data_IF_429769372042
#
_entry.id   IF_429769372042
#
_cell.length_a   1.000
_cell.length_b   1.000
_cell.length_c   1.000
_cell.angle_alpha   90.00
_cell.angle_beta   90.00
_cell.angle_gamma   90.00
#
_symmetry.space_group_name_H-M   'P 1'
#
loop_
_entity.id
_entity.type
_entity.pdbx_description
1 polymer ?
#
# COMPACT_ATOMS: atom_id res chain seq x y z
N UNK A 1 -55.43 13.63 62.56
CA UNK A 1 -53.93 13.46 62.76
C UNK A 1 -52.94 13.32 61.37
N UNK A 2 -52.48 14.38 61.32
CA UNK A 2 -51.19 14.29 59.85
C UNK A 2 -50.25 12.87 59.97
N UNK A 3 -50.32 11.91 58.86
CA UNK A 3 -49.35 11.25 59.87
C UNK A 3 -47.81 11.45 58.96
N UNK A 4 -46.93 10.49 59.62
CA UNK A 4 -45.66 11.10 59.34
C UNK A 4 -44.85 11.10 58.03
N UNK A 5 -45.16 11.04 57.54
CA UNK A 5 -45.68 10.94 55.94
C UNK A 5 -45.85 12.20 54.98
N UNK A 6 -46.73 12.81 55.25
CA UNK A 6 -47.50 14.12 55.32
C UNK A 6 -46.74 15.33 55.70
N UNK A 7 -46.58 14.91 57.06
CA UNK A 7 -45.57 15.99 57.53
C UNK A 7 -43.88 16.31 57.38
N UNK A 8 -43.75 15.08 56.65
CA UNK A 8 -42.23 15.06 55.47
C UNK A 8 -42.30 15.75 54.43
N UNK A 9 -43.60 15.31 53.91
CA UNK A 9 -43.82 16.28 52.36
C UNK A 9 -44.34 17.41 53.06
N UNK A 10 -44.48 18.22 54.16
CA UNK A 10 -44.61 19.37 53.68
C UNK A 10 -43.81 20.21 54.58
N UNK A 11 -42.46 19.20 55.15
CA UNK A 11 -41.31 20.11 55.10
C UNK A 11 -40.33 20.39 54.39
N UNK A 12 -40.77 19.21 53.21
CA UNK A 12 -40.30 19.99 51.48
C UNK A 12 -41.31 21.19 51.05
N UNK A 13 -41.95 21.84 51.22
CA UNK A 13 -42.64 22.49 50.28
C UNK A 13 -44.15 21.97 49.39
N UNK A 14 -44.05 21.04 49.48
CA UNK A 14 -45.05 19.98 48.98
C UNK A 14 -46.63 20.07 49.75
N UNK A 15 -47.72 20.99 48.79
CA UNK A 15 -48.82 20.83 49.47
C UNK A 15 -49.22 19.52 49.65
N UNK A 16 -50.22 19.54 51.09
CA UNK A 16 -50.58 18.09 51.24
C UNK A 16 -52.05 17.90 50.95
N UNK A 17 -52.73 18.90 50.50
CA UNK A 17 -54.18 18.64 49.77
C UNK A 17 -54.66 16.99 48.96
N UNK A 18 -55.70 16.19 49.15
CA UNK A 18 -55.63 15.11 48.64
C UNK A 18 -55.23 14.84 47.24
N UNK A 19 -55.68 15.98 46.24
CA UNK A 19 -55.17 16.27 44.82
C UNK A 19 -53.96 16.47 44.61
N UNK A 20 -53.09 17.72 45.59
CA UNK A 20 -51.69 17.65 45.09
C UNK A 20 -51.32 16.41 45.68
N UNK A 21 -51.27 15.46 46.67
CA UNK A 21 -50.47 14.50 47.37
C UNK A 21 -50.97 13.35 45.90
N UNK A 22 -52.04 13.23 45.31
CA UNK A 22 -52.31 12.18 44.21
C UNK A 22 -51.55 12.76 43.06
N UNK A 23 -51.31 13.64 43.07
CA UNK A 23 -50.18 14.66 41.65
C UNK A 23 -49.03 13.98 41.87
N UNK A 24 -48.51 14.10 42.88
CA UNK A 24 -47.59 13.35 43.43
C UNK A 24 -46.70 12.55 43.49
N UNK A 25 -47.64 11.41 43.57
CA UNK A 25 -47.52 9.97 43.65
C UNK A 25 -47.59 9.63 41.76
N UNK A 26 -48.30 9.85 41.62
CA UNK A 26 -48.38 10.04 39.91
C UNK A 26 -47.23 10.78 38.89
N UNK A 27 -46.98 11.51 39.41
CA UNK A 27 -45.56 12.28 38.92
C UNK A 27 -44.47 11.63 39.58
N UNK A 28 -43.96 10.90 40.91
CA UNK A 28 -42.98 10.04 40.93
C UNK A 28 -42.79 8.60 40.80
N UNK A 29 -44.36 7.97 40.39
CA UNK A 29 -44.33 7.02 40.29
C UNK A 29 -44.05 6.92 38.35
N UNK A 30 -44.53 7.63 37.70
CA UNK A 30 -44.09 7.82 36.37
C UNK A 30 -42.45 7.71 36.39
N UNK A 31 -41.53 8.57 37.24
CA UNK A 31 -40.16 8.49 37.26
C UNK A 31 -39.63 7.64 37.30
N UNK A 32 -40.29 6.57 38.51
CA UNK A 32 -39.56 5.16 38.71
C UNK A 32 -39.85 4.23 37.40
N UNK A 33 -41.23 4.43 36.83
CA UNK A 33 -41.35 3.85 35.74
C UNK A 33 -40.29 4.45 34.87
N UNK A 34 -40.13 5.35 34.35
CA UNK A 34 -39.04 5.18 33.24
C UNK A 34 -37.87 4.58 33.52
N UNK A 35 -37.16 5.05 35.29
CA UNK A 35 -36.26 4.77 35.72
C UNK A 35 -35.80 3.07 35.12
N UNK A 36 -36.63 2.64 36.03
CA UNK A 36 -36.90 1.16 35.85
C UNK A 36 -36.62 0.79 34.09
N UNK A 37 -37.00 1.17 33.65
CA UNK A 37 -36.83 0.74 31.71
C UNK A 37 -35.79 1.21 31.46
N UNK A 38 -35.00 2.60 31.69
CA UNK A 38 -33.42 2.95 31.43
C UNK A 38 -32.90 1.76 32.00
N UNK A 39 -32.54 1.49 33.27
CA UNK A 39 -32.30 0.24 34.12
C UNK A 39 -32.14 -1.23 33.49
N UNK A 40 -33.56 -1.58 32.94
CA UNK A 40 -33.59 -3.34 32.15
C UNK A 40 -32.89 -2.65 30.72
N UNK A 41 -32.89 -1.42 29.86
CA UNK A 41 -32.35 -1.59 28.95
C UNK A 41 -30.66 -1.12 28.92
N UNK A 42 -30.44 -0.70 30.22
CA UNK A 42 -28.97 -0.94 30.29
C UNK A 42 -28.45 -2.40 30.81
N UNK A 43 -29.29 -3.25 31.44
CA UNK A 43 -28.79 -4.63 31.53
C UNK A 43 -28.76 -5.36 30.48
N UNK A 44 -29.36 -5.02 29.84
CA UNK A 44 -29.65 -5.99 28.31
C UNK A 44 -28.47 -5.49 27.59
N UNK A 45 -27.94 -4.16 27.53
CA UNK A 45 -27.02 -4.23 26.80
C UNK A 45 -25.67 -4.35 27.49
N UNK A 46 -25.72 -4.25 28.56
CA UNK A 46 -24.06 -5.28 29.55
C UNK A 46 -24.09 -6.30 29.09
N UNK A 47 -25.51 -7.35 28.61
CA UNK A 47 -25.47 -8.85 28.68
C UNK A 47 -24.70 -8.95 26.82
N UNK A 48 -25.46 -8.37 26.11
CA UNK A 48 -24.83 -7.94 24.55
C UNK A 48 -23.17 -7.73 25.06
N UNK A 49 -23.09 -6.95 25.00
CA UNK A 49 -21.18 -6.73 25.48
C UNK A 49 -20.41 -7.66 25.94
N UNK A 50 -21.03 -7.95 27.08
CA UNK A 50 -20.52 -9.35 27.91
C UNK A 50 -20.58 -10.47 26.88
N UNK A 51 -21.57 -10.81 25.71
CA UNK A 51 -21.69 -11.49 24.81
C UNK A 51 -20.65 -11.44 23.89
N UNK A 52 -20.62 -10.26 23.32
CA UNK A 52 -19.89 -9.88 22.17
C UNK A 52 -18.06 -9.93 22.89
N UNK A 53 -18.16 -9.70 24.25
CA UNK A 53 -16.65 -10.17 24.98
C UNK A 53 -16.44 -11.35 25.01
N UNK A 54 -16.82 -12.30 25.49
CA UNK A 54 -17.03 -13.73 25.47
C UNK A 54 -16.46 -14.34 24.22
N UNK A 55 -16.91 -13.74 22.97
CA UNK A 55 -16.60 -14.44 22.26
C UNK A 55 -15.18 -14.26 21.94
N UNK A 56 -14.37 -16.04 20.93
CA UNK A 56 -13.06 -15.55 21.15
C UNK A 56 -12.43 -14.60 19.90
N UNK A 57 -11.74 -13.93 20.59
CA UNK A 57 -11.23 -12.91 19.46
C UNK A 57 -10.34 -13.68 18.49
N UNK A 58 -10.37 -13.57 17.35
CA UNK A 58 -9.62 -13.73 16.39
C UNK A 58 -7.84 -13.71 16.80
N UNK A 59 -6.73 -14.44 16.10
CA UNK A 59 -5.12 -14.68 17.06
C UNK A 59 -5.02 -13.41 15.92
N UNK A 60 -4.26 -12.52 16.61
CA UNK A 60 -3.84 -11.58 16.24
C UNK A 60 -2.07 -12.08 15.62
N UNK A 61 -1.63 -11.00 14.56
CA UNK A 61 -0.47 -11.14 13.70
C UNK A 61 0.68 -12.06 14.46
N UNK A 62 1.14 -10.96 15.96
CA UNK A 62 1.48 -11.30 16.61
C UNK A 62 1.69 -12.94 17.44
N UNK A 63 0.25 -13.21 17.38
CA UNK A 63 -0.15 -14.25 18.42
C UNK A 63 0.28 -15.88 16.86
N UNK A 64 0.25 -15.49 16.12
CA UNK A 64 0.36 -16.39 14.50
C UNK A 64 1.74 -16.34 14.50
N UNK A 65 2.57 -15.39 14.28
CA UNK A 65 3.93 -15.06 14.34
C UNK A 65 4.91 -16.07 15.62
N UNK A 66 4.02 -15.79 17.01
CA UNK A 66 4.83 -16.70 17.52
C UNK A 66 4.11 -18.13 17.63
N UNK A 67 3.45 -18.33 17.11
CA UNK A 67 3.32 -19.65 17.08
C UNK A 67 3.71 -20.62 15.95
N UNK A 68 4.50 -19.89 14.87
CA UNK A 68 4.88 -20.21 13.53
C UNK A 68 6.43 -20.28 14.45
N UNK A 69 7.15 -19.74 14.76
CA UNK A 69 8.27 -19.38 15.57
C UNK A 69 8.64 -20.72 16.72
N UNK A 70 7.39 -21.24 17.02
CA UNK A 70 7.25 -22.19 18.47
C UNK A 70 6.96 -23.58 17.01
N UNK A 71 6.48 -23.91 16.24
CA UNK A 71 6.72 -24.67 15.31
C UNK A 71 7.66 -24.80 14.88
N UNK A 72 8.54 -24.07 14.12
CA UNK A 72 9.85 -23.96 13.83
C UNK A 72 11.04 -24.72 14.69
N UNK A 73 10.65 -23.98 15.93
CA UNK A 73 11.60 -24.16 16.87
C UNK A 73 11.55 -26.11 17.50
N UNK A 74 10.03 -26.43 17.86
CA UNK A 74 9.85 -27.54 17.78
C UNK A 74 10.79 -28.55 16.54
N UNK A 75 11.11 -28.42 14.92
CA UNK A 75 11.65 -29.12 14.74
C UNK A 75 13.40 -28.90 14.37
N UNK A 76 13.80 -27.50 15.39
CA UNK A 76 14.86 -27.67 15.05
C UNK A 76 16.07 -28.55 16.17
N UNK A 77 16.85 -28.67 15.46
CA UNK A 77 17.83 -29.50 16.06
C UNK A 77 18.99 -28.56 16.65
N UNK A 78 19.20 -27.82 16.76
CA UNK A 78 20.39 -27.52 17.59
C UNK A 78 19.80 -25.82 18.32
N UNK A 79 20.38 -25.42 19.17
CA UNK A 79 20.37 -24.06 20.20
C UNK A 79 20.29 -23.09 19.10
N UNK A 80 21.81 -22.93 18.10
CA UNK A 80 21.95 -21.99 16.96
C UNK A 80 20.33 -21.80 16.09
N UNK A 81 20.15 -22.85 15.71
CA UNK A 81 18.96 -22.55 15.05
C UNK A 81 17.49 -22.17 15.43
N UNK A 82 17.38 -22.42 16.63
CA UNK A 82 16.67 -21.82 17.90
C UNK A 82 16.36 -20.29 18.48
N UNK A 83 17.80 -19.90 18.32
CA UNK A 83 17.90 -18.53 18.29
C UNK A 83 17.53 -18.06 17.44
N UNK A 84 18.24 -18.34 16.07
CA UNK A 84 17.56 -17.61 14.56
C UNK A 84 16.37 -17.63 14.29
N UNK A 85 15.82 -18.84 14.73
CA UNK A 85 13.86 -18.54 14.60
C UNK A 85 13.58 -17.49 15.50
N UNK A 86 14.15 -17.58 16.96
CA UNK A 86 13.87 -16.05 17.43
C UNK A 86 13.95 -14.32 17.27
N UNK A 87 14.95 -15.06 16.43
CA UNK A 87 15.86 -13.37 16.11
C UNK A 87 14.86 -13.00 15.05
N UNK A 88 14.51 -14.08 13.87
CA UNK A 88 13.27 -13.65 12.83
C UNK A 88 12.33 -13.34 13.56
N UNK A 89 11.53 -13.89 14.46
CA UNK A 89 10.27 -13.84 15.05
C UNK A 89 10.72 -11.75 16.00
N UNK A 90 11.20 -11.66 16.43
CA UNK A 90 11.39 -10.41 16.91
C UNK A 90 12.28 -9.32 15.64
N UNK A 91 12.66 -9.47 14.71
CA UNK A 91 12.85 -8.83 13.54
C UNK A 91 11.90 -8.69 12.60
N UNK A 92 10.36 -9.41 12.57
CA UNK A 92 8.98 -9.76 12.27
C UNK A 92 7.88 -8.87 12.87
N UNK A 93 8.14 -8.84 13.67
CA UNK A 93 7.47 -8.25 15.37
C UNK A 93 7.73 -6.88 15.31
N UNK A 94 8.92 -6.62 15.44
CA UNK A 94 9.18 -5.11 15.53
C UNK A 94 8.97 -4.44 14.18
N UNK A 95 9.17 -5.20 13.10
CA UNK A 95 8.70 -4.27 11.50
C UNK A 95 6.61 -4.33 11.55
N UNK A 96 6.24 -5.00 12.16
CA UNK A 96 5.14 -5.43 12.03
C UNK A 96 4.19 -3.90 13.04
N UNK A 97 4.97 -4.03 14.24
CA UNK A 97 4.87 -2.61 15.13
C UNK A 97 5.52 -1.13 14.49
N UNK A 98 6.24 -1.21 13.93
CA UNK A 98 6.67 -0.09 13.03
C UNK A 98 5.66 0.32 11.84
N UNK A 99 4.95 -0.58 11.18
CA UNK A 99 4.12 -0.32 10.30
C UNK A 99 2.52 -0.28 10.95
N UNK A 100 2.58 -0.29 12.13
CA UNK A 100 1.21 -0.44 13.02
C UNK A 100 0.68 -1.72 12.29
N UNK A 101 0.53 -2.46 12.14
CA UNK A 101 -0.11 -3.81 11.51
C UNK A 101 -0.35 -4.67 12.89
N UNK A 102 -1.48 -5.13 12.94
CA UNK A 102 -1.87 -5.77 14.28
C UNK A 102 -2.71 -6.78 13.22
N UNK A 103 -3.24 -6.89 12.89
CA UNK A 103 -4.18 -7.65 12.16
C UNK A 103 -3.76 -8.54 11.04
N UNK A 104 -4.76 -9.52 10.49
CA UNK A 104 -4.41 -10.14 9.36
C UNK A 104 -4.76 -9.16 7.87
N UNK A 105 -6.16 -9.07 7.74
CA UNK A 105 -6.33 -8.04 7.33
C UNK A 105 -5.77 -6.62 7.01
N UNK A 106 -5.03 -6.08 8.52
CA UNK A 106 -4.44 -5.21 7.97
C UNK A 106 -3.02 -5.18 7.06
N UNK A 107 -2.45 -6.43 7.57
CA UNK A 107 -1.36 -6.99 6.45
C UNK A 107 -1.91 -6.89 4.85
N UNK A 108 -2.49 -7.40 4.83
CA UNK A 108 -3.27 -7.83 3.16
C UNK A 108 -3.44 -6.61 2.49
N UNK A 109 -4.02 -5.44 3.06
CA UNK A 109 -4.53 -4.52 2.84
C UNK A 109 -3.38 -3.75 2.37
N UNK A 110 -2.46 -3.48 3.39
CA UNK A 110 -0.94 -3.11 3.25
C UNK A 110 -0.68 -3.69 2.10
N UNK A 111 -0.13 -5.07 2.02
CA UNK A 111 0.74 -6.10 0.84
C UNK A 111 -0.09 -5.19 -0.73
N UNK A 112 -1.78 -4.92 -0.62
CA UNK A 112 -1.90 -4.92 -2.12
C UNK A 112 -1.49 -3.19 -2.59
N UNK A 113 -2.02 -2.39 -1.13
CA UNK A 113 -1.30 -0.90 -1.66
C UNK A 113 0.05 -0.75 -1.84
N UNK A 114 0.77 -1.63 -0.74
CA UNK A 114 2.05 -1.59 -1.44
C UNK A 114 2.70 -1.83 -3.04
N UNK A 115 1.68 -3.22 -3.34
CA UNK A 115 2.04 -3.40 -4.71
C UNK A 115 1.16 -2.61 -6.08
N UNK A 116 0.03 -1.71 -5.79
CA UNK A 116 -0.43 -1.18 -6.25
C UNK A 116 0.69 0.36 -6.59
N UNK A 117 1.44 0.59 -5.48
CA UNK A 117 2.12 1.91 -5.55
C UNK A 117 3.55 1.35 -6.21
N UNK A 118 3.84 0.02 -5.99
CA UNK A 118 5.04 -0.45 -6.91
C UNK A 118 4.77 -0.64 -8.39
N UNK A 119 3.57 -0.93 -8.75
CA UNK A 119 3.50 -1.04 -10.01
C UNK A 119 3.42 0.22 -10.83
N UNK A 120 2.94 1.10 -9.89
CA UNK A 120 2.46 2.43 -10.38
C UNK A 120 4.16 3.16 -10.72
N UNK A 121 4.34 2.99 -9.74
CA UNK A 121 5.95 3.65 -10.27
C UNK A 121 7.16 2.76 -11.22
N UNK A 122 6.77 1.60 -11.19
CA UNK A 122 7.06 0.89 -11.99
C UNK A 122 6.79 1.45 -13.73
N UNK A 123 5.11 1.57 -14.10
CA UNK A 123 4.83 2.21 -14.77
C UNK A 123 5.44 3.77 -15.60
N UNK A 124 5.37 4.52 -14.63
CA UNK A 124 6.48 5.75 -14.42
C UNK A 124 7.64 5.82 -14.91
N UNK A 125 8.01 4.76 -14.39
CA UNK A 125 9.44 4.43 -14.56
C UNK A 125 10.18 4.11 -16.08
N UNK A 126 8.99 3.31 -16.72
CA UNK A 126 9.03 2.66 -18.18
C UNK A 126 8.88 3.80 -18.97
N UNK A 127 7.88 4.40 -18.48
CA UNK A 127 7.21 5.63 -19.24
C UNK A 127 8.32 6.82 -19.30
N UNK A 128 9.17 7.47 -18.68
CA UNK A 128 10.24 7.96 -18.39
C UNK A 128 11.66 7.21 -19.11
N UNK A 129 11.74 6.72 -18.86
CA UNK A 129 13.45 5.61 -19.81
C UNK A 129 12.90 5.39 -21.28
N UNK A 130 11.96 4.86 -21.15
CA UNK A 130 11.09 5.07 -23.00
C UNK A 130 11.52 6.58 -24.02
N UNK A 131 11.60 7.70 -22.69
CA UNK A 131 11.33 9.23 -23.44
C UNK A 131 12.68 9.70 -23.42
N UNK A 132 13.30 9.15 -22.44
CA UNK A 132 14.80 9.39 -22.49
C UNK A 132 15.39 8.66 -23.49
N UNK A 133 14.90 7.24 -24.07
CA UNK A 133 15.90 6.47 -25.08
C UNK A 133 15.44 7.43 -26.34
N UNK A 134 14.16 8.18 -26.68
CA UNK A 134 13.62 9.21 -27.89
C UNK A 134 14.51 10.26 -28.00
N UNK A 135 14.81 11.17 -26.48
CA UNK A 135 15.66 12.46 -26.86
C UNK A 135 17.06 12.14 -26.95
N UNK A 136 17.38 11.00 -26.05
CA UNK A 136 19.10 10.56 -26.71
C UNK A 136 18.88 10.06 -27.99
N UNK A 137 18.29 9.66 -28.89
CA UNK A 137 18.13 9.24 -30.11
C UNK A 137 17.77 10.41 -31.22
N UNK A 138 17.15 11.29 -30.13
CA UNK A 138 16.61 12.56 -31.55
C UNK A 138 18.42 13.38 -31.27
N UNK A 139 18.60 13.23 -30.29
CA UNK A 139 20.11 14.07 -29.56
C UNK A 139 21.32 13.50 -30.34
N UNK A 140 21.34 12.10 -30.94
CA UNK A 140 22.14 11.50 -31.20
C UNK A 140 22.04 11.75 -33.23
N UNK A 141 20.83 11.87 -33.24
CA UNK A 141 20.91 12.55 -35.00
C UNK A 141 20.74 13.81 -35.08
N UNK A 142 20.91 14.82 -33.93
CA UNK A 142 21.78 16.05 -34.10
C UNK A 142 22.55 15.98 -34.56
N UNK A 143 23.40 15.11 -34.09
CA UNK A 143 25.04 14.99 -34.01
C UNK A 143 25.36 14.40 -34.93
N UNK A 144 24.55 13.57 -35.92
CA UNK A 144 24.82 13.36 -37.21
C UNK A 144 24.24 13.86 -38.53
N UNK A 145 23.17 14.65 -38.00
CA UNK A 145 23.07 16.06 -39.23
C UNK A 145 23.90 17.47 -39.12
N UNK A 146 24.40 17.35 -38.12
CA UNK A 146 25.39 18.46 -37.99
C UNK A 146 26.97 18.12 -38.82
N UNK A 147 27.47 16.92 -38.23
CA UNK A 147 28.56 16.04 -38.49
C UNK A 147 28.57 16.14 -40.61
N UNK A 148 27.43 15.33 -41.09
CA UNK A 148 27.32 14.92 -42.60
C UNK A 148 26.65 16.16 -43.30
N UNK A 149 26.60 17.59 -42.52
CA UNK A 149 25.57 18.72 -43.36
C UNK A 149 27.35 19.46 -44.45
N UNK A 150 28.12 19.42 -43.61
CA UNK A 150 29.75 20.19 -44.31
C UNK A 150 29.61 19.09 -45.97
N UNK A 151 29.49 17.94 -45.90
CA UNK A 151 29.61 17.10 -46.87
C UNK A 151 28.61 16.91 -47.67
N UNK A 152 27.47 16.75 -47.38
CA UNK A 152 25.86 17.37 -48.32
C UNK A 152 25.94 19.01 -48.74
N UNK A 153 26.12 19.50 -47.84
CA UNK A 153 26.68 21.10 -48.37
C UNK A 153 27.54 20.94 -49.88
N UNK A 154 28.56 20.71 -49.47
CA UNK A 154 29.78 20.79 -50.70
C UNK A 154 29.11 19.98 -51.91
N UNK A 155 28.63 18.48 -51.58
CA UNK A 155 27.93 17.73 -52.96
C UNK A 155 26.88 18.51 -53.54
N UNK A 156 26.09 19.42 -52.85
CA UNK A 156 25.17 20.34 -53.43
C UNK A 156 25.87 21.26 -54.58
N UNK A 157 27.31 21.96 -54.01
CA UNK A 157 27.82 22.75 -55.08
C UNK A 157 28.77 22.27 -55.78
N UNK A 158 28.88 20.89 -55.97
CA UNK A 158 29.19 20.48 -57.50
C UNK A 158 28.70 20.16 -58.70
N UNK A 159 28.83 21.17 -59.31
CA UNK A 159 28.28 21.24 -60.73
C UNK A 159 28.35 20.04 -62.17
N UNK A 160 29.45 19.56 -61.92
CA UNK A 160 29.83 18.33 -63.01
C UNK A 160 29.28 16.82 -62.35
N UNK A 161 28.58 15.86 -63.25
CA UNK A 161 28.07 14.53 -62.53
C UNK A 161 28.94 13.91 -62.36
N UNK A 162 29.86 14.01 -62.72
CA UNK A 162 30.96 12.63 -62.91
C UNK A 162 31.76 13.07 -61.70
N UNK A 163 32.21 14.05 -61.03
CA UNK A 163 32.66 14.61 -60.05
C UNK A 163 31.77 14.31 -58.90
N UNK A 164 30.28 14.91 -59.02
CA UNK A 164 29.24 14.34 -58.16
C UNK A 164 29.29 13.11 -57.60
N UNK A 165 28.86 12.00 -58.57
CA UNK A 165 29.15 10.62 -58.17
C UNK A 165 30.54 9.81 -57.37
N UNK A 166 31.42 10.78 -57.94
CA UNK A 166 32.94 10.54 -57.53
C UNK A 166 33.01 10.83 -55.88
N UNK A 167 32.32 12.18 -55.44
CA UNK A 167 32.45 12.55 -54.25
C UNK A 167 31.23 11.71 -53.45
N UNK A 168 30.04 11.13 -54.16
CA UNK A 168 29.42 10.39 -53.45
C UNK A 168 29.26 9.45 -53.10
N UNK A 169 30.66 8.79 -53.77
CA UNK A 169 31.07 7.28 -53.27
C UNK A 169 32.29 7.53 -52.20
N UNK A 170 32.98 8.12 -52.36
CA UNK A 170 33.78 8.70 -51.81
C UNK A 170 33.29 9.44 -49.75
N UNK A 171 32.60 10.06 -49.49
CA UNK A 171 31.52 10.78 -48.86
C UNK A 171 30.42 9.73 -48.37
N UNK A 172 30.32 8.42 -49.09
CA UNK A 172 28.71 7.55 -48.97
C UNK A 172 28.55 7.28 -47.53
N UNK A 173 29.33 6.79 -46.69
CA UNK A 173 28.70 6.84 -44.89
C UNK A 173 28.13 8.14 -44.36
N UNK A 174 28.35 9.53 -44.85
CA UNK A 174 28.68 10.48 -43.89
C UNK A 174 27.30 11.40 -44.56
N UNK A 175 26.93 11.05 -46.28
CA UNK A 175 26.09 10.98 -46.50
C UNK A 175 24.51 10.36 -46.26
N UNK A 176 24.68 9.05 -46.19
CA UNK A 176 23.95 8.23 -45.84
C UNK A 176 23.51 8.88 -44.14
N UNK A 177 23.95 8.66 -43.24
CA UNK A 177 24.05 9.30 -41.92
C UNK A 177 23.29 10.55 -41.95
N UNK A 178 23.63 11.53 -42.63
CA UNK A 178 23.29 12.40 -43.01
C UNK A 178 21.48 12.78 -43.44
N UNK A 179 21.14 11.99 -44.36
CA UNK A 179 20.06 12.09 -45.15
C UNK A 179 19.27 11.25 -44.23
N UNK A 180 19.32 10.39 -43.43
CA UNK A 180 18.68 9.25 -42.46
C UNK A 180 18.44 10.46 -41.08
N UNK A 181 19.19 11.17 -40.97
CA UNK A 181 18.96 11.94 -39.74
C UNK A 181 18.31 13.43 -40.07
N UNK A 182 18.17 13.87 -41.29
CA UNK A 182 17.68 14.83 -41.91
C UNK A 182 16.06 14.63 -41.86
N UNK A 183 15.77 13.08 -42.21
CA UNK A 183 14.63 12.81 -42.50
C UNK A 183 14.17 12.25 -41.11
N UNK A 184 14.58 12.07 -40.17
CA UNK A 184 14.20 11.81 -38.92
C UNK A 184 13.89 13.16 -38.25
N UNK A 185 14.70 14.12 -38.03
CA UNK A 185 14.62 15.58 -37.66
C UNK A 185 13.32 16.39 -38.54
N UNK A 186 13.73 16.40 -39.56
CA UNK A 186 11.93 16.75 -40.13
C UNK A 186 11.04 17.45 -39.54
N UNK A 187 10.41 16.74 -38.84
CA UNK A 187 9.05 17.16 -38.15
C UNK A 187 9.47 17.86 -36.94
N UNK A 188 10.43 18.35 -36.66
CA UNK A 188 10.44 19.13 -35.17
C UNK A 188 11.57 20.45 -35.64
N UNK A 189 12.05 20.50 -36.64
CA UNK A 189 12.49 21.96 -37.68
C UNK A 189 11.23 22.85 -36.96
N UNK A 190 11.34 24.06 -36.83
CA UNK A 190 10.72 24.88 -36.15
C UNK A 190 11.56 26.86 -36.64
N UNK A 191 10.80 27.31 -37.27
CA UNK A 191 11.69 28.22 -38.19
C UNK A 191 13.07 27.83 -38.59
N UNK A 192 13.52 26.72 -39.03
CA UNK A 192 14.61 26.28 -39.32
C UNK A 192 15.66 25.88 -38.50
N UNK A 193 15.26 25.68 -36.66
CA UNK A 193 15.92 25.77 -35.62
C UNK A 193 15.40 24.10 -34.69
N UNK A 194 16.52 23.43 -34.68
CA UNK A 194 15.91 21.97 -33.90
C UNK A 194 15.90 22.90 -32.44
N UNK A 195 15.14 22.22 -31.31
CA UNK A 195 15.23 22.66 -30.04
C UNK A 195 15.70 22.11 -28.80
N UNK A 196 17.42 22.08 -29.34
CA UNK A 196 18.06 20.92 -28.99
C UNK A 196 18.45 21.67 -27.19
N UNK A 197 18.55 22.40 -26.49
CA UNK A 197 18.53 23.23 -25.85
C UNK A 197 17.21 22.52 -24.97
N UNK A 198 15.84 22.50 -25.58
CA UNK A 198 14.88 21.92 -24.90
C UNK A 198 15.28 20.40 -25.16
N UNK A 199 15.57 19.78 -25.58
CA UNK A 199 15.67 18.16 -25.31
C UNK A 199 16.52 17.92 -24.28
N UNK A 200 17.85 18.82 -24.22
CA UNK A 200 18.65 18.18 -23.29
C UNK A 200 18.48 18.96 -21.56
N UNK A 201 17.53 20.04 -21.95
CA UNK A 201 17.06 19.69 -20.41
C UNK A 201 16.09 18.91 -19.88
N UNK A 202 14.52 18.30 -21.25
CA UNK A 202 14.08 17.37 -21.13
C UNK A 202 14.76 16.11 -20.36
N UNK A 203 15.57 15.82 -21.00
CA UNK A 203 16.53 14.62 -20.97
C UNK A 203 17.20 14.69 -19.12
N UNK A 204 17.52 15.70 -18.89
CA UNK A 204 18.04 15.86 -17.49
C UNK A 204 17.23 15.73 -16.43
N UNK A 205 16.07 16.64 -16.67
CA UNK A 205 14.62 16.51 -15.89
C UNK A 205 14.16 15.07 -15.77
N UNK A 206 14.32 14.65 -16.89
CA UNK A 206 13.58 12.69 -17.07
C UNK A 206 14.68 11.74 -16.53
N UNK A 207 15.93 12.27 -16.24
CA UNK A 207 16.36 11.30 -15.65
C UNK A 207 16.43 11.50 -13.86
N UNK A 208 16.52 12.77 -13.67
CA UNK A 208 16.11 13.21 -12.35
C UNK A 208 15.32 12.17 -11.89
N UNK A 209 14.28 12.87 -12.05
CA UNK A 209 12.36 11.59 -12.10
C UNK A 209 13.08 10.28 -11.86
N UNK A 210 13.53 10.32 -12.96
CA UNK A 210 13.45 8.30 -13.11
C UNK A 210 14.85 8.22 -11.80
N UNK A 211 15.48 8.42 -11.41
CA UNK A 211 16.29 8.34 -10.37
C UNK A 211 15.49 8.51 -9.28
N UNK A 212 14.74 9.71 -8.57
CA UNK A 212 13.80 9.94 -7.79
C UNK A 212 12.38 8.48 -7.42
N UNK A 213 12.22 7.98 -8.95
CA UNK A 213 11.20 7.33 -8.70
C UNK A 213 11.94 5.74 -8.19
N UNK A 214 13.32 5.34 -8.48
CA UNK A 214 14.21 4.45 -8.28
C UNK A 214 14.29 4.47 -6.67
N UNK A 215 15.07 5.26 -6.38
CA UNK A 215 15.08 6.01 -5.03
C UNK A 215 14.10 5.54 -4.00
N UNK A 216 12.51 5.65 -4.09
CA UNK A 216 11.72 5.57 -3.76
C UNK A 216 11.13 4.11 -3.60
N UNK A 217 11.53 3.34 -4.95
CA UNK A 217 10.85 2.08 -5.12
C UNK A 217 11.94 0.82 -4.40
N UNK A 218 13.21 0.68 -4.52
CA UNK A 218 14.06 0.07 -3.51
C UNK A 218 13.80 -0.15 -2.19
N UNK A 219 13.22 0.52 -1.35
CA UNK A 219 12.99 0.35 0.47
C UNK A 219 11.62 -0.17 0.19
N UNK A 220 10.46 0.72 -0.78
CA UNK A 220 9.38 -0.17 -1.02
C UNK A 220 9.48 -1.54 -1.21
N UNK A 221 10.06 -1.75 -2.52
CA UNK A 221 10.14 -3.60 -2.60
C UNK A 221 10.34 -4.07 -1.41
N UNK A 222 11.66 -3.42 -0.72
CA UNK A 222 12.58 -4.16 0.40
C UNK A 222 10.78 -4.55 1.95
N UNK A 223 10.66 -3.38 2.11
CA UNK A 223 9.35 -3.75 3.07
C UNK A 223 8.33 -4.53 2.46
N UNK A 224 8.12 -4.34 1.38
CA UNK A 224 7.11 -5.41 0.34
C UNK A 224 7.69 -6.60 1.02
N UNK A 225 8.48 -7.34 0.38
CA UNK A 225 9.10 -8.79 0.58
C UNK A 225 9.51 -9.10 1.88
N UNK A 226 9.34 -8.07 2.77
CA UNK A 226 9.37 -8.55 4.16
C UNK A 226 8.11 -8.99 4.58
N UNK A 227 6.70 -8.06 4.30
CA UNK A 227 5.82 -7.79 4.57
C UNK A 227 5.22 -9.56 3.84
N UNK A 228 5.57 -9.75 2.37
CA UNK A 228 5.46 -10.94 2.13
C UNK A 228 5.54 -12.37 2.72
N UNK A 229 6.87 -12.48 3.35
CA UNK A 229 7.42 -13.19 4.01
C UNK A 229 6.89 -13.40 5.27
N UNK A 230 6.49 -12.42 6.03
CA UNK A 230 5.63 -12.56 7.43
C UNK A 230 4.14 -12.93 6.33
N UNK A 231 3.30 -12.75 5.93
CA UNK A 231 2.27 -13.03 5.06
C UNK A 231 2.48 -14.83 4.98
N UNK A 232 3.21 -15.19 4.54
CA UNK A 232 3.52 -16.56 3.83
C UNK A 232 3.49 -17.17 5.40
N UNK A 233 4.21 -16.95 6.18
CA UNK A 233 4.54 -17.84 7.38
C UNK A 233 3.17 -17.90 8.09
N UNK A 234 2.40 -16.48 8.32
CA UNK A 234 1.14 -16.60 9.01
C UNK A 234 0.22 -17.82 7.99
N UNK A 235 0.33 -17.44 7.07
CA UNK A 235 -0.78 -18.42 5.79
C UNK A 235 -0.02 -19.78 5.95
N UNK A 236 1.25 -20.37 5.99
CA UNK A 236 1.24 -21.93 6.59
C UNK A 236 0.79 -22.07 7.67
N UNK A 237 0.87 -21.28 9.18
CA UNK A 237 0.18 -21.59 10.46
C UNK A 237 -0.87 -21.93 10.50
N UNK A 238 -1.77 -21.24 9.86
CA UNK A 238 -3.23 -21.33 9.36
C UNK A 238 -3.69 -22.18 8.57
N UNK A 239 -3.06 -22.71 7.49
CA UNK A 239 -3.65 -24.14 7.15
C UNK A 239 -2.68 -25.25 7.68
N UNK A 240 -2.09 -25.03 8.61
CA UNK A 240 -1.42 -26.56 9.63
C UNK A 240 -2.30 -26.49 10.49
N UNK A 241 -3.36 -25.92 11.36
CA UNK A 241 -4.12 -25.75 12.30
C UNK A 241 -5.34 -25.94 11.64
N UNK A 242 -5.41 -25.86 10.50
CA UNK A 242 -6.74 -26.24 9.57
C UNK A 242 -7.03 -27.54 9.58
N UNK A 243 -5.76 -28.27 8.77
CA UNK A 243 -5.38 -29.78 9.05
C UNK A 243 -5.88 -30.22 10.18
N UNK A 244 -4.88 -29.61 11.36
CA UNK A 244 -5.50 -30.51 12.28
C UNK A 244 -6.41 -30.64 13.05
N UNK A 245 -7.02 -29.25 12.83
CA UNK A 245 -8.58 -29.43 12.99
C UNK A 245 -9.48 -30.56 13.15
N UNK A 246 -9.41 -30.59 11.68
CA UNK A 246 -9.60 -31.20 10.48
C UNK A 246 -9.49 -32.82 10.66
N UNK A 247 -8.57 -33.19 10.93
CA UNK A 247 -8.29 -34.78 11.48
C UNK A 247 -8.57 -35.12 13.04
N UNK A 248 -8.57 -34.16 14.12
CA UNK A 248 -9.26 -33.80 15.18
C UNK A 248 -10.71 -33.97 15.15
N UNK A 249 -11.48 -33.63 13.96
CA UNK A 249 -13.21 -33.90 14.09
C UNK A 249 -13.86 -35.20 12.99
N UNK A 250 -12.33 -35.68 12.26
CA UNK A 250 -12.72 -37.26 11.55
C UNK A 250 -12.76 -38.19 12.39
N UNK A 251 -11.63 -37.73 13.72
CA UNK A 251 -11.42 -38.81 14.64
C UNK A 251 -12.39 -39.11 15.93
N UNK A 252 -13.28 -37.69 15.97
CA UNK A 252 -14.42 -37.58 17.02
C UNK A 252 -15.39 -38.83 16.43
N UNK A 253 -15.50 -37.83 14.93
CA UNK A 253 -16.44 -38.87 14.32
C UNK A 253 -16.49 -40.22 14.36
N UNK A 254 -15.27 -40.81 14.07
CA UNK A 254 -14.83 -41.95 14.09
C UNK A 254 -15.41 -43.08 15.21
N UNK A 255 -15.55 -41.82 16.44
CA UNK A 255 -15.05 -42.82 17.87
C UNK A 255 -16.60 -43.14 18.80
N UNK A 256 -17.76 -41.77 17.45
CA UNK A 256 -18.99 -42.01 18.06
C UNK A 256 -19.43 -42.68 17.17
N UNK A 257 -19.24 -43.78 15.95
CA UNK A 257 -19.98 -45.08 15.56
C UNK A 257 -19.38 -45.92 16.13
#
# INVERSE_FOLDING_TARGET
>A
RQGPTVRAMEAKGIRTDKGDLNRFIRKTNAILREAKEKIAALIDWLKDVKAELAKPQPPTLNDLLALHCSIRNKGAYSNKAKNANLQRYAEAFSFLQSKNLYTVDDLETTLHAMQDKIDTLKKSASSKQARIKEVDELLRMVDYYKSGKPAADKLKSIRFEKSRQKYKAEHDNELRTFYMAERKLKPYFKDGKLPITAWRREREQLEQEYRDIQSELSPLHADAKKLWTIHYNIYEVQHEQERQNAATRQKKQEIEH
#
